data_IF_168570393666
#
_entry.id   IF_168570393666
#
_cell.length_a   1.000
_cell.length_b   1.000
_cell.length_c   1.000
_cell.angle_alpha   90.00
_cell.angle_beta   90.00
_cell.angle_gamma   90.00
#
_symmetry.space_group_name_H-M   'P 1'
#
loop_
_entity.id
_entity.type
_entity.pdbx_description
1 polymer ?
#
# COMPACT_ATOMS: atom_id res chain seq x y z
N UNK A 1 -92.96 35.92 8.04
CA UNK A 1 -92.94 34.61 7.64
C UNK A 1 -91.57 34.85 6.36
N UNK A 2 -90.53 35.21 7.14
CA UNK A 2 -89.12 35.62 6.30
C UNK A 2 -88.00 35.21 6.90
N UNK A 3 -87.65 34.66 8.04
CA UNK A 3 -87.26 35.01 9.17
C UNK A 3 -86.43 33.05 9.81
N UNK A 4 -86.86 32.15 8.81
CA UNK A 4 -86.48 31.39 9.30
C UNK A 4 -85.20 30.36 8.57
N UNK A 5 -84.77 30.45 7.62
CA UNK A 5 -84.17 29.95 6.48
C UNK A 5 -82.68 30.32 6.27
N UNK A 6 -82.14 31.15 7.34
CA UNK A 6 -80.47 31.78 7.37
C UNK A 6 -79.87 30.87 8.30
N UNK A 7 -80.33 30.17 9.23
CA UNK A 7 -79.74 29.78 10.41
C UNK A 7 -79.66 28.25 9.80
N UNK A 8 -79.16 27.52 8.92
CA UNK A 8 -79.35 26.71 8.63
C UNK A 8 -77.75 26.38 7.34
N UNK A 9 -77.74 27.01 7.16
CA UNK A 9 -75.91 27.44 6.04
C UNK A 9 -74.81 27.68 6.76
N UNK A 10 -74.54 27.96 8.06
CA UNK A 10 -73.51 28.20 8.68
C UNK A 10 -73.02 27.00 9.95
N UNK A 11 -73.62 25.61 9.59
CA UNK A 11 -73.00 24.58 10.36
C UNK A 11 -72.42 23.87 9.42
N UNK A 12 -71.61 23.78 8.16
CA UNK A 12 -72.09 22.38 7.42
C UNK A 12 -70.29 22.77 6.99
N UNK A 13 -69.82 23.73 6.91
CA UNK A 13 -68.08 24.08 6.91
C UNK A 13 -66.90 24.03 8.06
N UNK A 14 -66.74 23.27 8.97
CA UNK A 14 -65.94 23.26 10.02
C UNK A 14 -65.52 21.78 10.33
N UNK A 15 -65.16 20.88 9.13
CA UNK A 15 -64.69 19.68 8.82
C UNK A 15 -63.80 19.24 7.41
N UNK A 16 -63.13 20.61 7.15
CA UNK A 16 -62.03 20.64 6.40
C UNK A 16 -60.85 20.80 6.90
N UNK A 17 -60.52 19.31 7.88
CA UNK A 17 -58.71 19.00 7.64
C UNK A 17 -58.11 18.93 6.75
N UNK A 18 -57.69 19.82 6.59
CA UNK A 18 -56.18 19.41 5.44
C UNK A 18 -55.29 18.76 5.91
N UNK A 19 -55.41 17.76 5.78
CA UNK A 19 -54.29 16.59 6.06
C UNK A 19 -53.33 17.24 4.61
N UNK A 20 -52.20 18.02 5.88
CA UNK A 20 -50.85 18.61 5.22
C UNK A 20 -49.81 17.20 4.75
N UNK A 21 -50.04 16.77 3.45
CA UNK A 21 -49.00 15.66 3.26
C UNK A 21 -47.58 15.42 4.11
N UNK A 22 -47.61 14.59 5.05
CA UNK A 22 -46.49 13.64 5.70
C UNK A 22 -45.08 13.77 4.92
N UNK A 23 -44.32 14.71 4.80
CA UNK A 23 -43.02 14.37 4.12
C UNK A 23 -42.47 13.32 4.60
N UNK A 24 -42.22 12.81 3.26
CA UNK A 24 -41.91 11.45 2.62
C UNK A 24 -40.73 11.88 3.40
N UNK A 25 -40.07 10.71 4.32
CA UNK A 25 -38.62 10.60 5.09
C UNK A 25 -38.41 10.40 3.80
N UNK A 26 -36.98 10.25 3.17
CA UNK A 26 -36.17 10.42 2.55
C UNK A 26 -35.72 8.94 2.82
N UNK A 27 -35.77 8.01 2.23
CA UNK A 27 -35.21 6.29 2.50
C UNK A 27 -33.92 6.87 1.77
N UNK A 28 -32.78 6.59 2.73
CA UNK A 28 -31.87 6.49 3.13
C UNK A 28 -31.43 5.77 1.93
N UNK A 29 -31.14 6.21 0.64
CA UNK A 29 -30.46 5.26 -0.37
C UNK A 29 -28.81 5.02 0.09
N UNK A 30 -29.06 3.93 0.30
CA UNK A 30 -27.41 3.22 0.61
C UNK A 30 -26.58 3.68 -0.40
N UNK A 31 -25.68 4.54 0.32
CA UNK A 31 -24.63 5.03 -0.37
C UNK A 31 -23.65 4.01 -1.34
N UNK A 32 -24.32 4.12 -2.94
CA UNK A 32 -23.83 3.30 -3.80
C UNK A 32 -22.03 4.11 -4.14
N UNK A 33 -21.61 2.68 -4.16
CA UNK A 33 -20.24 3.34 -4.58
C UNK A 33 -20.14 3.29 -5.88
N UNK A 34 -18.90 4.57 -6.28
CA UNK A 34 -19.04 5.20 -8.03
C UNK A 34 -18.79 3.74 -8.57
N UNK A 35 -19.36 3.70 -9.73
CA UNK A 35 -18.58 2.70 -10.93
C UNK A 35 -17.29 3.21 -11.14
N UNK A 36 -16.76 4.09 -11.04
CA UNK A 36 -15.52 4.13 -11.71
C UNK A 36 -14.33 4.18 -10.51
N UNK A 37 -15.02 3.79 -9.18
CA UNK A 37 -14.04 3.44 -7.69
C UNK A 37 -13.99 2.32 -7.90
N UNK A 38 -14.89 1.46 -8.50
CA UNK A 38 -15.37 0.17 -8.50
C UNK A 38 -14.07 -0.33 -9.72
N UNK A 39 -14.24 0.22 -10.41
CA UNK A 39 -13.39 0.14 -11.36
C UNK A 39 -11.80 -0.27 -11.31
N UNK A 40 -11.26 1.40 -10.29
CA UNK A 40 -10.32 0.97 -10.08
C UNK A 40 -9.78 0.19 -9.26
N UNK A 41 -11.06 -0.51 -8.22
CA UNK A 41 -10.08 -1.53 -7.28
C UNK A 41 -10.00 -2.65 -8.26
N UNK A 42 -11.25 -3.13 -9.09
CA UNK A 42 -11.29 -3.97 -9.98
C UNK A 42 -10.06 -4.03 -10.89
N UNK A 43 -9.31 -3.06 -11.27
CA UNK A 43 -7.78 -2.97 -11.83
C UNK A 43 -6.66 -3.01 -11.41
N UNK A 44 -6.37 -2.21 -9.71
CA UNK A 44 -5.73 -2.69 -8.66
C UNK A 44 -5.64 -4.04 -8.42
N UNK A 45 -6.92 -4.95 -8.60
CA UNK A 45 -7.00 -6.37 -8.27
C UNK A 45 -5.84 -6.82 -9.16
N UNK A 46 -6.99 -6.88 -10.61
CA UNK A 46 -6.25 -7.87 -11.93
C UNK A 46 -5.10 -7.60 -12.12
N UNK A 47 -4.50 -6.53 -11.95
CA UNK A 47 -3.31 -5.49 -11.92
C UNK A 47 -2.17 -6.47 -11.50
N UNK A 48 -2.70 -6.41 -10.11
CA UNK A 48 -1.61 -7.25 -9.04
C UNK A 48 -1.77 -8.63 -8.84
N UNK A 49 -2.98 -9.38 -9.54
CA UNK A 49 -3.20 -10.52 -9.85
C UNK A 49 -1.94 -10.98 -10.65
N UNK A 50 -1.93 -10.55 -12.17
CA UNK A 50 -0.64 -11.10 -12.64
C UNK A 50 0.57 -10.26 -12.48
N UNK A 51 0.75 -9.38 -11.87
CA UNK A 51 2.18 -9.46 -11.41
C UNK A 51 2.21 -10.34 -9.96
N UNK A 52 1.38 -10.73 -9.54
CA UNK A 52 1.85 -12.25 -8.97
C UNK A 52 2.45 -12.99 -9.26
N UNK A 53 1.63 -13.53 -10.46
CA UNK A 53 2.07 -14.58 -11.38
C UNK A 53 3.18 -14.58 -11.50
N UNK A 54 3.75 -13.57 -12.55
CA UNK A 54 5.38 -13.19 -12.82
C UNK A 54 6.18 -12.93 -11.36
N UNK A 55 6.02 -12.52 -10.38
CA UNK A 55 6.52 -12.41 -9.43
C UNK A 55 6.92 -13.77 -8.75
N UNK A 56 6.21 -14.48 -8.97
CA UNK A 56 6.85 -16.11 -8.69
C UNK A 56 7.22 -16.58 -9.54
N UNK A 57 7.06 -16.34 -10.95
CA UNK A 57 8.15 -17.32 -11.91
C UNK A 57 9.48 -16.89 -12.17
N UNK A 58 9.30 -15.39 -12.43
CA UNK A 58 10.10 -14.44 -13.05
C UNK A 58 11.83 -15.30 -12.18
N UNK A 59 11.73 -15.07 -10.90
CA UNK A 59 13.12 -15.05 -9.99
C UNK A 59 13.17 -16.94 -10.25
N UNK A 60 12.73 -18.06 -10.64
CA UNK A 60 12.34 -18.82 -11.12
C UNK A 60 12.83 -19.63 -12.47
N UNK A 61 12.86 -18.59 -13.58
CA UNK A 61 12.88 -18.63 -15.12
C UNK A 61 14.20 -17.55 -14.56
N UNK A 62 14.75 -16.68 -14.42
CA UNK A 62 15.97 -15.97 -14.56
C UNK A 62 17.19 -17.29 -13.89
N UNK A 63 16.79 -17.86 -12.50
CA UNK A 63 17.91 -18.81 -11.98
C UNK A 63 17.97 -20.20 -12.49
N UNK A 64 16.74 -20.91 -13.16
CA UNK A 64 16.51 -22.14 -13.78
C UNK A 64 17.04 -22.06 -15.22
N UNK A 65 16.64 -21.08 -16.03
CA UNK A 65 16.11 -21.14 -17.36
C UNK A 65 17.22 -20.60 -18.31
N UNK A 66 18.15 -19.37 -17.54
CA UNK A 66 18.73 -18.23 -18.15
C UNK A 66 19.75 -18.32 -17.50
N UNK A 67 20.13 -19.33 -16.41
CA UNK A 67 21.31 -19.29 -15.56
C UNK A 67 22.20 -18.15 -14.65
N UNK A 68 21.22 -17.42 -14.74
CA UNK A 68 21.36 -16.46 -13.67
C UNK A 68 21.98 -16.61 -12.31
N UNK A 69 23.37 -15.77 -12.01
CA UNK A 69 23.45 -16.21 -10.73
C UNK A 69 22.35 -15.38 -9.73
N UNK A 70 22.29 -15.85 -8.03
CA UNK A 70 21.43 -15.09 -7.18
C UNK A 70 21.36 -13.67 -7.01
N UNK A 71 22.89 -13.42 -7.08
CA UNK A 71 23.20 -11.80 -7.64
C UNK A 71 22.44 -11.00 -8.80
N UNK A 72 22.36 -11.57 -9.71
CA UNK A 72 22.41 -11.12 -11.17
C UNK A 72 20.92 -10.88 -10.96
N UNK A 73 20.07 -12.59 -10.79
CA UNK A 73 18.50 -12.71 -10.41
C UNK A 73 18.01 -11.31 -9.30
N UNK A 74 18.57 -10.93 -8.09
CA UNK A 74 18.36 -10.05 -7.28
C UNK A 74 17.80 -8.33 -7.68
N UNK A 75 19.18 -8.26 -8.84
CA UNK A 75 19.24 -6.93 -9.64
C UNK A 75 18.27 -6.62 -10.68
N UNK A 76 18.11 -7.86 -11.70
CA UNK A 76 16.65 -8.69 -12.31
C UNK A 76 15.35 -7.79 -11.63
N UNK A 77 15.35 -8.16 -9.94
CA UNK A 77 14.03 -8.31 -9.32
C UNK A 77 14.07 -6.80 -8.73
N UNK A 78 15.24 -6.14 -8.46
CA UNK A 78 15.10 -4.51 -8.31
C UNK A 78 15.26 -3.54 -9.32
N UNK A 79 15.27 -4.14 -10.46
CA UNK A 79 15.25 -3.14 -11.39
C UNK A 79 13.95 -2.89 -11.84
N UNK A 80 13.01 -2.98 -11.65
CA UNK A 80 11.68 -2.52 -11.58
C UNK A 80 11.11 -1.32 -10.94
N UNK A 81 11.79 -1.94 -9.13
CA UNK A 81 11.75 -1.05 -8.74
C UNK A 81 12.49 0.44 -8.91
N UNK A 82 13.96 0.25 -8.99
CA UNK A 82 14.51 1.00 -9.56
C UNK A 82 13.62 1.66 -11.01
N UNK A 83 13.48 1.61 -11.64
CA UNK A 83 13.14 2.29 -12.94
C UNK A 83 11.60 2.81 -12.08
N UNK A 84 10.95 2.71 -11.72
CA UNK A 84 9.34 3.22 -11.19
C UNK A 84 9.84 4.39 -10.52
N UNK A 85 11.07 3.87 -9.48
CA UNK A 85 11.43 5.42 -8.73
C UNK A 85 12.34 6.43 -9.57
N UNK A 86 13.42 6.19 -9.95
CA UNK A 86 13.76 7.06 -10.75
C UNK A 86 12.85 8.15 -12.08
N UNK A 87 11.32 6.90 -13.17
CA UNK A 87 10.94 7.64 -13.64
C UNK A 87 9.50 8.51 -12.98
N UNK A 88 9.58 8.00 -11.69
CA UNK A 88 8.20 8.60 -10.93
C UNK A 88 7.80 10.23 -11.64
N UNK A 89 8.94 11.33 -11.00
CA UNK A 89 8.93 12.59 -10.87
C UNK A 89 8.44 12.64 -12.70
N UNK A 90 8.83 12.50 -13.29
CA UNK A 90 8.96 12.60 -14.74
C UNK A 90 7.28 11.95 -15.58
N UNK A 91 7.17 10.83 -14.72
CA UNK A 91 6.17 10.49 -15.46
C UNK A 91 4.57 10.92 -14.58
N UNK A 92 4.90 11.36 -13.57
CA UNK A 92 3.51 12.35 -13.05
C UNK A 92 3.46 13.73 -13.06
N UNK A 93 4.59 14.08 -13.58
CA UNK A 93 4.95 15.26 -15.03
C UNK A 93 3.97 14.86 -16.37
N UNK A 94 4.39 14.17 -16.51
CA UNK A 94 3.35 13.51 -18.15
C UNK A 94 1.87 13.17 -17.75
N UNK A 95 1.79 12.63 -16.87
CA UNK A 95 0.43 12.79 -16.26
C UNK A 95 -0.31 13.69 -16.09
N UNK A 96 -0.11 14.78 -15.56
CA UNK A 96 -0.66 16.27 -15.21
C UNK A 96 -1.27 16.32 -16.77
N UNK A 97 -0.08 16.88 -18.04
CA UNK A 97 -0.08 17.42 -19.43
C UNK A 97 -1.42 16.34 -20.13
N UNK A 98 -1.35 15.15 -19.99
CA UNK A 98 -1.64 14.08 -20.97
C UNK A 98 -3.31 13.81 -20.30
N UNK A 99 -3.39 14.18 -19.04
CA UNK A 99 -4.85 13.55 -18.68
C UNK A 99 -4.54 12.38 -17.53
N UNK A 100 -5.12 12.19 -16.67
CA UNK A 100 -5.10 11.27 -15.28
C UNK A 100 -5.56 10.09 -16.67
N UNK A 101 -6.89 10.32 -16.76
CA UNK A 101 -7.38 8.70 -17.55
C UNK A 101 -6.05 8.49 -18.62
N UNK A 102 -5.77 9.30 -19.53
CA UNK A 102 -5.30 8.41 -20.74
C UNK A 102 -3.93 8.35 -20.35
N UNK A 103 -3.24 8.93 -19.18
CA UNK A 103 -2.02 8.68 -18.64
C UNK A 103 -2.24 6.86 -18.12
N UNK A 104 -3.41 6.82 -17.10
CA UNK A 104 -3.51 5.55 -16.36
C UNK A 104 -3.57 4.56 -17.62
N UNK A 105 -4.26 4.85 -18.48
CA UNK A 105 -4.56 4.01 -19.56
C UNK A 105 -3.59 3.08 -20.45
N UNK A 106 -2.12 4.54 -20.53
CA UNK A 106 -0.95 4.01 -21.61
C UNK A 106 -0.42 3.28 -20.21
N UNK A 107 -0.32 3.76 -19.45
CA UNK A 107 0.85 2.72 -18.19
C UNK A 107 -0.10 0.92 -18.21
N UNK A 108 -1.21 1.01 -17.99
CA UNK A 108 -1.80 -0.43 -18.03
C UNK A 108 -1.59 -1.01 -19.38
N UNK A 109 -1.88 -0.28 -20.53
CA UNK A 109 -0.99 -1.05 -21.94
C UNK A 109 0.24 -1.30 -22.17
N UNK A 110 0.83 -0.18 -21.51
CA UNK A 110 2.19 -0.67 -21.22
C UNK A 110 2.95 -1.76 -20.73
N UNK A 111 2.43 -1.25 -19.25
CA UNK A 111 2.51 -3.25 -18.38
C UNK A 111 2.19 -4.23 -19.19
N UNK A 112 0.73 -4.27 -19.75
CA UNK A 112 0.22 -5.59 -20.86
C UNK A 112 1.60 -5.73 -21.85
N UNK A 113 2.50 -4.83 -22.04
CA UNK A 113 3.09 -5.14 -23.39
C UNK A 113 4.58 -5.53 -22.86
N UNK A 114 4.34 -5.43 -21.51
CA UNK A 114 5.79 -5.68 -20.79
C UNK A 114 5.64 -7.03 -20.64
N UNK A 115 4.56 -7.71 -19.98
CA UNK A 115 3.99 -8.72 -20.02
C UNK A 115 4.59 -9.90 -20.87
N UNK A 116 3.87 -9.38 -21.91
CA UNK A 116 4.45 -10.07 -23.87
C UNK A 116 5.62 -10.18 -23.61
N UNK A 117 6.11 -9.57 -23.60
CA UNK A 117 7.66 -9.38 -23.59
C UNK A 117 8.62 -9.93 -23.04
N UNK A 118 7.80 -10.72 -21.11
CA UNK A 118 7.82 -11.96 -20.64
C UNK A 118 8.13 -13.09 -21.41
N UNK A 119 6.82 -12.99 -21.88
CA UNK A 119 6.40 -14.44 -23.00
C UNK A 119 7.51 -14.79 -23.91
N UNK A 120 8.17 -14.01 -24.59
CA UNK A 120 8.96 -14.06 -25.97
C UNK A 120 10.59 -14.01 -25.36
N UNK A 121 10.93 -13.68 -23.89
CA UNK A 121 12.07 -12.89 -23.31
C UNK A 121 12.73 -14.82 -23.45
N UNK A 122 13.91 -14.85 -24.30
CA UNK A 122 14.89 -16.29 -24.54
C UNK A 122 16.49 -16.19 -23.78
N UNK A 123 16.39 -14.55 -23.55
CA UNK A 123 17.98 -14.13 -23.04
C UNK A 123 17.72 -13.35 -21.70
N UNK A 124 19.21 -13.15 -21.03
CA UNK A 124 19.39 -12.23 -20.16
C UNK A 124 19.10 -10.96 -20.27
N UNK A 125 19.59 -10.37 -21.54
CA UNK A 125 18.59 -8.79 -21.76
C UNK A 125 17.54 -8.35 -22.05
N UNK A 126 17.21 -9.68 -22.61
CA UNK A 126 15.72 -9.44 -23.25
C UNK A 126 14.65 -9.47 -21.51
N UNK A 127 14.91 -10.11 -20.42
CA UNK A 127 14.25 -10.11 -19.40
C UNK A 127 14.41 -9.26 -18.91
N UNK A 128 15.63 -8.48 -18.58
CA UNK A 128 16.10 -7.24 -18.06
C UNK A 128 15.20 -5.61 -18.57
N UNK A 129 15.35 -5.74 -19.81
CA UNK A 129 14.42 -4.73 -20.77
C UNK A 129 13.21 -4.45 -20.68
N UNK A 130 12.72 -5.90 -20.27
CA UNK A 130 11.67 -6.36 -19.96
C UNK A 130 11.11 -5.41 -18.53
N UNK A 131 11.76 -6.24 -17.69
CA UNK A 131 11.61 -5.45 -16.77
C UNK A 131 11.87 -3.84 -16.15
N UNK A 132 12.38 -3.71 -16.65
CA UNK A 132 12.96 -1.93 -17.00
C UNK A 132 11.83 -1.36 -17.55
N UNK A 133 10.97 -2.05 -18.45
CA UNK A 133 10.07 -1.27 -19.26
C UNK A 133 8.89 -1.35 -18.09
N UNK A 134 8.67 -2.18 -17.49
CA UNK A 134 7.34 -2.85 -16.28
C UNK A 134 7.07 -1.85 -14.97
N UNK A 135 8.98 -1.14 -15.16
CA UNK A 135 8.99 -0.19 -13.70
C UNK A 135 8.20 1.03 -14.66
N UNK A 136 8.64 1.59 -15.80
CA UNK A 136 8.58 2.57 -16.32
C UNK A 136 6.87 2.37 -16.38
N UNK A 137 6.21 1.81 -16.86
CA UNK A 137 4.56 1.74 -16.78
C UNK A 137 4.22 1.84 -15.49
N UNK A 138 4.84 1.28 -14.77
CA UNK A 138 4.17 1.48 -13.05
C UNK A 138 4.50 3.03 -12.27
N UNK A 139 5.82 3.75 -12.68
CA UNK A 139 6.07 4.99 -12.66
C UNK A 139 4.97 6.00 -13.08
N UNK A 140 4.52 5.51 -14.41
CA UNK A 140 3.03 6.39 -14.91
C UNK A 140 1.70 6.53 -14.18
N UNK A 141 1.74 4.53 -14.19
CA UNK A 141 0.35 3.92 -13.31
C UNK A 141 0.08 4.53 -11.99
N UNK A 142 1.31 4.68 -11.02
CA UNK A 142 1.03 4.48 -9.69
C UNK A 142 0.22 6.28 -9.31
N UNK A 143 1.09 7.14 -9.78
CA UNK A 143 0.57 8.44 -9.57
C UNK A 143 -0.63 8.99 -10.10
N UNK A 144 -1.00 8.37 -11.16
CA UNK A 144 -2.15 8.74 -11.95
C UNK A 144 -3.69 7.87 -11.70
N UNK A 145 -3.36 6.55 -10.50
CA UNK A 145 -4.59 6.00 -10.00
C UNK A 145 -4.76 6.83 -8.73
N UNK A 146 -3.41 7.04 -7.92
CA UNK A 146 -3.38 7.95 -6.77
C UNK A 146 -4.54 8.97 -6.76
N UNK A 147 -3.61 10.17 -8.19
CA UNK A 147 -5.06 10.91 -7.99
C UNK A 147 -6.58 10.69 -8.33
N UNK A 148 -6.62 9.92 -9.18
CA UNK A 148 -8.29 9.08 -9.53
C UNK A 148 -8.77 8.60 -8.38
N UNK A 149 -8.05 8.22 -7.46
CA UNK A 149 -8.86 7.65 -6.50
C UNK A 149 -9.23 8.65 -5.35
N UNK A 150 -8.42 9.78 -5.24
CA UNK A 150 -8.72 10.87 -4.29
C UNK A 150 -9.60 11.54 -4.95
N UNK A 151 -10.15 12.13 -6.39
CA UNK A 151 -11.01 12.44 -7.02
C UNK A 151 -12.35 11.95 -7.06
N UNK A 152 -12.10 10.73 -7.02
CA UNK A 152 -13.46 9.90 -7.25
C UNK A 152 -14.60 9.31 -5.71
N UNK A 153 -13.18 9.36 -4.95
CA UNK A 153 -13.40 8.70 -3.26
C UNK A 153 -14.29 10.28 -2.87
N UNK A 154 -14.90 10.38 -1.76
CA UNK A 154 -16.07 11.41 -0.68
C UNK A 154 -14.62 11.91 -0.20
N UNK A 155 -14.58 13.09 0.02
CA UNK A 155 -13.52 13.60 0.81
C UNK A 155 -13.35 12.92 2.51
N UNK A 156 -14.51 12.63 3.18
CA UNK A 156 -14.67 11.73 4.35
C UNK A 156 -14.13 10.48 3.98
N UNK A 157 -14.04 9.66 2.97
CA UNK A 157 -13.68 8.76 2.50
C UNK A 157 -12.41 8.10 2.11
N UNK A 158 -11.65 8.96 1.53
CA UNK A 158 -10.47 9.01 0.84
C UNK A 158 -9.43 8.04 1.10
N UNK A 159 -9.00 7.73 2.67
CA UNK A 159 -8.44 7.17 3.40
C UNK A 159 -8.97 6.11 3.88
N UNK A 160 -9.93 5.49 3.34
CA UNK A 160 -10.22 4.27 3.50
C UNK A 160 -10.82 3.61 2.05
N UNK A 161 -11.02 4.22 1.27
CA UNK A 161 -10.67 3.67 -0.13
C UNK A 161 -9.15 3.13 -0.19
N UNK A 162 -8.21 4.38 0.07
CA UNK A 162 -6.62 3.40 -0.40
C UNK A 162 -6.55 2.69 0.79
N UNK A 163 -6.94 2.28 1.82
CA UNK A 163 -6.91 1.31 2.64
C UNK A 163 -7.51 0.45 2.09
N UNK A 164 -9.06 -0.17 1.35
CA UNK A 164 -9.55 -0.94 0.70
C UNK A 164 -8.48 -1.51 -0.78
N UNK A 165 -8.35 -0.51 -1.65
CA UNK A 165 -7.08 -0.41 -2.42
C UNK A 165 -6.23 -1.06 -2.43
N UNK A 166 -5.48 -1.00 -1.50
CA UNK A 166 -4.22 -1.75 -0.84
C UNK A 166 -4.11 -3.11 -0.37
N UNK A 167 -5.45 -2.86 0.12
CA UNK A 167 -5.49 -4.16 0.83
C UNK A 167 -5.90 -5.53 -0.25
N UNK A 168 -6.69 -5.51 -1.64
CA UNK A 168 -7.21 -5.28 -2.19
C UNK A 168 -5.91 -5.88 -3.20
N UNK A 169 -5.70 -4.97 -3.69
CA UNK A 169 -3.73 -4.87 -4.50
C UNK A 169 -2.76 -6.73 -3.62
N UNK A 170 -2.90 -6.38 -2.43
CA UNK A 170 -1.87 -7.30 -2.18
C UNK A 170 -2.36 -8.75 -1.91
N UNK A 171 -3.97 -8.84 -1.38
CA UNK A 171 -4.72 -9.95 -1.42
C UNK A 171 -4.24 -10.84 -2.92
N UNK A 172 -4.63 -10.19 -4.27
CA UNK A 172 -4.36 -10.09 -5.37
C UNK A 172 -2.90 -10.40 -5.46
N UNK A 173 -1.86 -9.97 -5.42
CA UNK A 173 -0.63 -10.20 -5.10
C UNK A 173 -0.36 -12.05 -4.66
N UNK A 174 -0.77 -11.88 -3.92
CA UNK A 174 -0.69 -12.97 -2.77
C UNK A 174 -1.67 -14.31 -3.58
N UNK A 175 -2.65 -14.11 -3.80
CA UNK A 175 -3.20 -15.03 -4.68
C UNK A 175 -2.84 -15.22 -6.12
N UNK A 176 -2.12 -14.16 -6.67
CA UNK A 176 -1.43 -14.20 -8.08
C UNK A 176 -0.28 -15.09 -7.72
N UNK A 177 0.87 -15.09 -6.88
CA UNK A 177 2.22 -16.08 -6.39
C UNK A 177 1.54 -17.06 -6.12
N UNK A 178 0.67 -17.81 -5.56
CA UNK A 178 0.31 -19.33 -5.35
C UNK A 178 -0.36 -19.70 -6.58
N UNK A 179 -1.22 -18.81 -7.25
CA UNK A 179 -1.36 -18.95 -8.83
C UNK A 179 -0.55 -19.65 -9.76
N UNK A 180 0.36 -18.58 -9.73
CA UNK A 180 1.77 -18.67 -10.70
C UNK A 180 2.41 -20.37 -10.30
N UNK A 181 2.29 -20.39 -8.77
CA UNK A 181 3.23 -21.82 -8.14
C UNK A 181 2.17 -23.23 -8.84
N UNK A 182 1.30 -23.21 -8.59
CA UNK A 182 -0.07 -24.05 -9.26
C UNK A 182 0.51 -23.89 -10.70
N UNK A 183 0.29 -22.85 -11.63
CA UNK A 183 0.53 -23.21 -12.76
C UNK A 183 1.81 -23.60 -13.31
N UNK A 184 3.17 -23.29 -12.93
CA UNK A 184 4.15 -23.65 -13.20
C UNK A 184 4.67 -25.42 -13.03
N UNK A 185 3.65 -25.93 -11.92
CA UNK A 185 3.42 -27.23 -11.53
C UNK A 185 2.70 -27.71 -12.82
N UNK A 186 1.57 -27.59 -13.00
CA UNK A 186 0.77 -27.92 -13.89
C UNK A 186 1.09 -27.91 -15.29
N UNK A 187 1.93 -26.95 -15.92
CA UNK A 187 2.44 -26.87 -17.08
C UNK A 187 4.16 -27.71 -16.97
N UNK A 188 4.44 -28.26 -16.42
CA UNK A 188 5.16 -29.15 -16.53
C UNK A 188 6.79 -27.76 -16.37
N UNK A 189 7.09 -26.97 -16.06
CA UNK A 189 7.72 -25.78 -16.32
C UNK A 189 8.18 -25.24 -17.54
N UNK A 190 7.07 -25.23 -18.05
CA UNK A 190 6.39 -24.23 -19.36
C UNK A 190 6.54 -22.96 -18.66
N UNK A 191 8.01 -22.08 -18.97
CA UNK A 191 7.85 -20.11 -18.20
C UNK A 191 6.97 -20.26 -19.52
N UNK A 192 6.49 -20.08 -20.35
CA UNK A 192 6.36 -19.11 -21.20
C UNK A 192 5.14 -19.12 -21.08
N UNK A 193 4.03 -20.39 -21.32
CA UNK A 193 2.73 -20.23 -20.67
C UNK A 193 2.33 -19.68 -19.29
N UNK A 194 3.16 -19.86 -18.18
CA UNK A 194 2.74 -18.95 -17.54
C UNK A 194 2.79 -17.53 -17.47
N UNK A 195 4.21 -16.97 -18.12
CA UNK A 195 4.07 -15.48 -18.31
C UNK A 195 3.02 -15.21 -19.69
N UNK A 196 2.55 -16.05 -20.31
CA UNK A 196 1.11 -15.68 -21.51
C UNK A 196 -0.28 -15.92 -20.14
N UNK A 197 -0.10 -16.38 -19.33
CA UNK A 197 -0.94 -16.11 -18.56
C UNK A 197 -1.28 -15.12 -18.19
N UNK A 198 -0.33 -14.54 -17.46
CA UNK A 198 -0.20 -13.46 -16.93
C UNK A 198 -0.46 -11.89 -17.68
N UNK A 199 0.21 -12.40 -18.92
CA UNK A 199 -0.28 -11.29 -20.03
C UNK A 199 -1.45 -11.39 -20.18
N UNK A 200 -2.03 -12.40 -20.64
CA UNK A 200 -4.17 -12.56 -20.36
C UNK A 200 -4.42 -11.40 -19.65
N UNK A 201 -4.06 -12.16 -18.16
CA UNK A 201 -4.55 -11.32 -16.77
C UNK A 201 -4.42 -9.48 -17.06
N UNK A 202 -3.15 -9.26 -17.60
CA UNK A 202 -2.90 -7.83 -17.96
C UNK A 202 -3.75 -6.91 -18.59
N UNK A 203 -4.09 -8.04 -19.91
CA UNK A 203 -4.87 -7.32 -20.58
C UNK A 203 -6.53 -6.97 -20.21
N UNK A 204 -6.92 -7.41 -18.99
CA UNK A 204 -8.44 -7.26 -18.53
C UNK A 204 -7.99 -5.75 -17.55
N UNK A 205 -7.94 -5.25 -17.18
CA UNK A 205 -7.70 -4.17 -16.62
C UNK A 205 -7.52 -3.16 -17.42
N UNK A 206 -7.43 -2.92 -19.08
CA UNK A 206 -7.33 -2.29 -20.18
C UNK A 206 -9.04 -2.10 -20.70
N UNK A 207 -9.56 -3.37 -20.41
CA UNK A 207 -11.20 -3.44 -21.00
C UNK A 207 -11.95 -2.36 -19.71
N UNK A 208 -11.54 -2.56 -18.35
CA UNK A 208 -12.16 -2.30 -16.81
C UNK A 208 -12.12 -0.49 -16.76
N UNK A 209 -11.03 -0.54 -17.60
CA UNK A 209 -10.55 1.00 -17.25
C UNK A 209 -11.11 2.28 -18.59
N UNK A 210 -10.95 1.20 -19.59
CA UNK A 210 -11.19 2.10 -20.69
C UNK A 210 -13.10 2.09 -20.56
N UNK A 211 -13.66 1.13 -20.24
CA UNK A 211 -14.86 1.26 -20.19
C UNK A 211 -15.34 1.94 -19.27
N UNK A 212 -15.40 1.99 -18.00
CA UNK A 212 -16.06 2.23 -16.71
C UNK A 212 -15.26 3.60 -15.60
N UNK A 213 -13.79 4.00 -16.14
CA UNK A 213 -13.42 4.96 -15.71
C UNK A 213 -13.49 6.26 -16.55
N UNK A 214 -13.79 7.30 -15.70
CA UNK A 214 -14.29 8.47 -16.46
C UNK A 214 -13.30 9.43 -15.88
N UNK A 215 -12.84 10.37 -17.24
CA UNK A 215 -12.19 11.56 -17.03
C UNK A 215 -12.79 12.68 -15.78
N UNK A 216 -11.83 12.81 -14.85
CA UNK A 216 -12.19 13.53 -13.72
C UNK A 216 -12.18 15.26 -14.54
N UNK A 217 -13.70 15.79 -14.56
CA UNK A 217 -13.66 17.20 -15.14
C UNK A 217 -12.57 17.93 -13.85
N UNK A 218 -11.29 18.76 -14.64
CA UNK A 218 -11.12 19.35 -13.80
C UNK A 218 -11.90 20.46 -13.10
N UNK A 219 -12.02 20.64 -12.12
CA UNK A 219 -12.92 21.73 -11.62
C UNK A 219 -11.21 22.24 -10.87
N UNK A 220 -10.31 23.34 -11.89
CA UNK A 220 -9.77 24.17 -11.12
C UNK A 220 -10.18 24.97 -10.04
N UNK A 221 -10.17 24.55 -8.76
CA UNK A 221 -10.43 25.32 -7.31
C UNK A 221 -10.24 26.73 -7.86
N UNK A 222 -10.93 27.73 -8.50
CA UNK A 222 -10.71 28.82 -8.29
C UNK A 222 -10.38 29.40 -6.78
N UNK A 223 -9.25 30.03 -6.89
CA UNK A 223 -8.75 30.09 -5.66
C UNK A 223 -9.66 31.07 -4.76
N UNK A 224 -10.96 30.26 -3.70
CA UNK A 224 -11.35 31.04 -3.16
C UNK A 224 -10.94 31.38 -2.19
N UNK A 225 -9.91 32.55 -1.83
CA UNK A 225 -9.47 33.61 -0.78
C UNK A 225 -10.46 33.36 -0.06
N UNK A 226 -10.38 32.29 1.47
CA UNK A 226 -11.16 32.28 2.11
C UNK A 226 -9.74 33.35 2.94
N UNK A 227 -10.55 34.54 3.26
CA UNK A 227 -10.05 35.44 3.87
C UNK A 227 -10.83 35.68 5.55
N UNK A 228 -10.97 33.79 5.56
CA UNK A 228 -11.95 33.93 7.18
C UNK A 228 -10.57 33.10 7.97
N UNK A 229 -9.10 33.02 8.08
CA UNK A 229 -8.63 31.56 8.57
C UNK A 229 -7.53 32.52 9.26
N UNK A 230 -8.49 33.21 10.23
CA UNK A 230 -7.01 34.65 11.14
C UNK A 230 -7.33 34.08 12.71
N UNK A 231 -8.23 32.86 13.01
CA UNK A 231 -8.46 32.72 14.57
C UNK A 231 -8.25 31.19 14.55
N UNK A 232 -7.42 30.42 14.43
CA UNK A 232 -7.29 29.01 14.88
C UNK A 232 -5.67 28.55 14.94
N UNK A 233 -4.65 30.04 14.84
CA UNK A 233 -3.17 29.19 15.09
C UNK A 233 -3.26 29.27 16.58
N UNK A 234 -3.96 27.61 17.07
CA UNK A 234 -3.05 27.52 18.27
C UNK A 234 -1.35 26.55 17.88
N UNK A 235 -0.64 27.58 18.57
CA UNK A 235 0.79 27.52 18.12
C UNK A 235 0.82 26.32 18.94
N UNK A 236 1.15 24.57 18.21
CA UNK A 236 1.35 23.51 18.61
C UNK A 236 3.02 23.48 18.30
N UNK A 237 4.08 23.40 19.03
CA UNK A 237 5.56 24.00 18.83
C UNK A 237 5.50 23.04 17.57
N UNK A 238 6.77 23.28 16.85
CA UNK A 238 7.12 22.93 15.05
C UNK A 238 7.98 21.97 15.87
N UNK A 239 7.83 20.87 15.56
CA UNK A 239 9.37 20.24 15.84
C UNK A 239 10.78 20.57 14.74
N UNK A 240 11.31 20.44 14.77
CA UNK A 240 12.82 20.55 13.61
C UNK A 240 12.33 19.52 12.74
N UNK A 241 11.53 19.84 11.26
CA UNK A 241 11.11 19.24 10.83
C UNK A 241 11.82 18.39 9.61
N UNK A 242 13.06 18.71 9.52
CA UNK A 242 13.67 18.45 8.49
C UNK A 242 14.50 16.87 9.21
N UNK A 243 15.35 17.01 10.07
CA UNK A 243 15.75 15.75 10.92
C UNK A 243 14.72 14.40 11.32
N UNK A 244 13.52 14.57 11.55
CA UNK A 244 12.73 14.13 12.06
C UNK A 244 12.10 13.32 10.73
N UNK A 245 11.80 13.70 9.35
CA UNK A 245 11.46 13.74 8.46
C UNK A 245 12.27 12.24 7.65
N UNK A 246 13.63 12.64 7.80
CA UNK A 246 15.01 12.22 7.28
C UNK A 246 14.77 10.72 8.39
N UNK A 247 15.04 10.60 9.74
CA UNK A 247 14.82 9.70 10.07
C UNK A 247 13.85 8.81 10.35
N UNK A 248 12.57 9.16 9.88
CA UNK A 248 11.31 7.88 9.34
C UNK A 248 11.69 7.73 7.94
N UNK A 249 12.18 8.33 7.28
CA UNK A 249 12.80 7.82 5.82
C UNK A 249 14.04 6.55 5.83
N UNK A 250 14.87 6.74 6.57
CA UNK A 250 15.44 5.77 7.01
C UNK A 250 15.04 4.13 7.82
N UNK A 251 14.32 4.93 8.48
CA UNK A 251 13.55 3.53 9.31
C UNK A 251 12.51 3.16 8.42
N UNK A 252 12.06 3.87 7.39
CA UNK A 252 11.34 3.19 5.97
C UNK A 252 11.92 2.20 5.59
N UNK A 253 13.53 2.43 4.89
CA UNK A 253 14.53 2.18 4.35
C UNK A 253 14.70 0.80 4.88
N UNK A 254 14.79 0.67 6.24
CA UNK A 254 15.55 -0.46 6.85
C UNK A 254 14.37 -1.80 6.59
N UNK A 255 13.16 -1.09 6.77
CA UNK A 255 11.77 -2.17 6.97
C UNK A 255 11.90 -2.92 5.64
N UNK A 256 11.82 -1.59 4.54
CA UNK A 256 11.45 -2.33 3.61
C UNK A 256 12.28 -3.05 2.96
N UNK A 257 14.12 -2.65 3.06
CA UNK A 257 15.45 -3.82 2.38
C UNK A 257 15.07 -4.96 3.32
N UNK A 258 14.71 -4.92 4.65
CA UNK A 258 14.76 -6.45 5.34
C UNK A 258 13.63 -7.20 5.08
N UNK A 259 12.59 -6.61 4.57
CA UNK A 259 11.51 -7.55 3.61
C UNK A 259 11.59 -7.68 2.74
N UNK A 260 12.28 -7.02 1.63
CA UNK A 260 12.27 -7.82 0.22
C UNK A 260 14.01 -8.67 -0.22
N UNK A 261 14.62 -8.58 1.06
CA UNK A 261 15.81 -9.52 0.93
C UNK A 261 15.72 -10.60 0.88
N UNK A 262 14.68 -11.56 1.17
CA UNK A 262 13.88 -12.25 1.12
C UNK A 262 12.49 -12.34 0.02
N UNK A 263 11.38 -11.86 0.63
CA UNK A 263 10.24 -11.87 -0.40
C UNK A 263 10.08 -11.82 -1.59
N UNK A 264 10.87 -11.59 -2.96
CA UNK A 264 11.17 -11.40 -4.13
C UNK A 264 12.04 -13.09 -4.25
N UNK A 265 13.32 -13.23 -3.38
CA UNK A 265 13.65 -14.48 -3.37
C UNK A 265 12.97 -15.69 -2.84
N UNK A 266 12.29 -16.10 -2.47
CA UNK A 266 11.48 -16.62 -1.75
C UNK A 266 10.96 -18.34 -2.34
N UNK A 267 10.25 -17.68 -3.81
CA UNK A 267 9.65 -19.34 -5.04
C UNK A 267 11.69 -19.53 -5.03
N UNK A 268 12.81 -18.61 -5.33
CA UNK A 268 14.48 -19.52 -5.38
C UNK A 268 14.31 -20.63 -4.05
N UNK A 269 14.14 -19.78 -2.48
CA UNK A 269 14.58 -20.20 -1.33
C UNK A 269 13.59 -21.70 -1.21
N UNK A 270 12.24 -21.37 -1.37
CA UNK A 270 11.31 -22.82 -1.57
C UNK A 270 12.27 -23.93 -1.74
N UNK A 271 12.38 -23.71 -3.20
CA UNK A 271 12.28 -24.56 -4.78
C UNK A 271 13.49 -25.10 -4.57
N UNK A 272 14.84 -24.10 -4.54
CA UNK A 272 15.90 -24.75 -5.07
C UNK A 272 16.67 -24.62 -3.73
N UNK A 273 16.35 -24.60 -2.33
CA UNK A 273 17.56 -24.79 -1.06
C UNK A 273 16.30 -26.05 -0.27
N UNK A 274 15.23 -26.04 -0.68
CA UNK A 274 14.33 -26.64 0.76
C UNK A 274 13.84 -27.60 -0.07
N UNK A 275 13.87 -27.81 -1.44
CA UNK A 275 13.78 -28.76 -2.16
C UNK A 275 12.05 -28.96 -2.45
N UNK A 276 10.70 -27.96 -1.97
CA UNK A 276 10.43 -27.94 -2.22
C UNK A 276 9.39 -27.92 -3.95
N UNK A 277 8.44 -28.68 -4.06
CA UNK A 277 7.72 -28.31 -5.48
C UNK A 277 6.72 -27.09 -5.39
N UNK A 278 6.66 -26.58 -6.81
CA UNK A 278 5.75 -25.13 -7.03
C UNK A 278 4.58 -25.29 -6.63
N UNK A 279 4.11 -26.45 -6.47
CA UNK A 279 2.72 -26.31 -5.80
C UNK A 279 2.62 -25.70 -4.43
N UNK A 280 3.35 -26.64 -3.56
CA UNK A 280 3.74 -26.83 -2.49
C UNK A 280 4.32 -25.18 -2.03
N UNK A 281 5.02 -25.02 -3.03
CA UNK A 281 5.56 -23.30 -2.31
C UNK A 281 4.31 -22.17 -2.75
N UNK A 282 3.77 -22.79 -3.54
CA UNK A 282 2.34 -22.14 -3.91
C UNK A 282 1.44 -21.84 -2.93
N UNK A 283 1.21 -23.34 -2.61
CA UNK A 283 0.19 -23.86 -1.18
C UNK A 283 1.13 -22.80 -0.07
N UNK A 284 1.90 -22.48 0.16
CA UNK A 284 2.60 -21.28 1.21
C UNK A 284 1.71 -19.99 0.94
N UNK A 285 1.40 -19.70 -0.24
CA UNK A 285 1.47 -17.98 -0.70
C UNK A 285 -0.37 -18.35 -0.11
N UNK A 286 -0.89 -19.44 0.02
CA UNK A 286 -2.62 -19.74 -0.13
C UNK A 286 -2.83 -18.93 1.41
N UNK A 287 -1.71 -20.00 2.62
CA UNK A 287 -1.73 -19.71 3.63
C UNK A 287 -1.31 -18.42 4.22
N UNK A 288 -0.51 -17.42 3.67
CA UNK A 288 -0.52 -16.32 3.76
C UNK A 288 -1.58 -15.32 3.53
N UNK A 289 -1.98 -15.80 2.76
CA UNK A 289 -3.68 -15.16 2.25
C UNK A 289 -4.60 -15.06 3.30
N UNK A 290 -4.61 -16.25 4.12
CA UNK A 290 -5.77 -16.12 4.96
C UNK A 290 -4.73 -15.15 6.26
N UNK A 291 -3.22 -15.47 6.47
CA UNK A 291 -3.20 -15.03 7.63
C UNK A 291 -3.42 -13.16 7.48
N UNK A 292 -3.11 -12.48 6.30
CA UNK A 292 -3.15 -11.18 5.75
C UNK A 292 -4.74 -10.78 6.06
N UNK A 293 -5.35 -10.83 6.01
CA UNK A 293 -7.20 -10.90 5.68
C UNK A 293 -7.51 -11.12 7.10
N UNK A 294 -7.04 -11.72 7.81
CA UNK A 294 -7.21 -12.25 9.00
C UNK A 294 -6.54 -11.13 10.70
N UNK A 295 -5.40 -11.24 10.30
CA UNK A 295 -4.41 -10.70 11.18
C UNK A 295 -4.54 -9.07 10.49
N UNK A 296 -4.70 -8.73 9.46
CA UNK A 296 -5.05 -7.20 9.07
C UNK A 296 -5.82 -6.50 10.23
N UNK A 297 -7.16 -6.52 9.94
CA UNK A 297 -7.99 -5.68 10.90
C UNK A 297 -7.76 -5.73 12.33
N UNK A 298 -7.28 -7.20 12.51
CA UNK A 298 -7.19 -7.25 14.14
C UNK A 298 -5.77 -6.78 14.58
N UNK A 299 -5.05 -6.28 13.75
CA UNK A 299 -3.83 -5.59 14.22
C UNK A 299 -3.91 -4.31 13.84
N UNK A 300 -5.06 -3.80 13.10
CA UNK A 300 -5.38 -2.27 13.30
C UNK A 300 -5.89 -1.56 13.80
N UNK A 301 -6.86 -2.60 14.46
CA UNK A 301 -7.74 -2.40 16.17
C UNK A 301 -6.52 -2.07 16.72
N UNK A 302 -5.87 -3.22 17.11
CA UNK A 302 -4.40 -3.58 17.88
C UNK A 302 -3.83 -1.93 18.22
N UNK A 303 -3.61 -1.96 16.76
CA UNK A 303 -2.48 -0.51 16.54
C UNK A 303 -3.18 1.22 17.13
N UNK A 304 -4.18 1.00 17.07
CA UNK A 304 -5.51 1.75 16.96
C UNK A 304 -5.65 2.36 18.57
N UNK A 305 -5.67 0.98 19.37
CA UNK A 305 -6.21 0.69 20.97
C UNK A 305 -5.32 0.69 22.05
N UNK A 306 -4.10 -0.45 21.67
CA UNK A 306 -3.32 -0.55 22.71
C UNK A 306 -1.96 0.16 22.59
N UNK A 307 -1.07 -0.06 21.47
CA UNK A 307 0.05 0.58 20.93
C UNK A 307 0.43 0.56 19.72
N UNK A 308 0.92 1.57 19.19
CA UNK A 308 1.74 1.85 17.68
C UNK A 308 3.16 1.06 17.80
N UNK A 309 3.92 1.54 18.86
CA UNK A 309 5.37 0.89 19.10
C UNK A 309 5.14 -0.59 19.38
N UNK A 310 3.85 -1.41 19.75
CA UNK A 310 4.43 -2.69 20.20
C UNK A 310 3.77 -3.13 18.67
N UNK A 311 3.32 -2.96 17.73
CA UNK A 311 3.10 -3.17 16.45
C UNK A 311 4.44 -3.23 15.70
N UNK A 312 5.04 -1.65 15.85
CA UNK A 312 6.32 -2.01 15.18
C UNK A 312 7.14 -2.95 15.49
N UNK A 313 7.57 -3.16 16.52
CA UNK A 313 8.46 -4.05 17.18
C UNK A 313 7.99 -5.38 16.80
N UNK A 314 7.06 -6.26 16.61
CA UNK A 314 6.21 -7.18 15.79
C UNK A 314 6.92 -7.24 15.23
N UNK A 315 7.05 -5.96 13.76
CA UNK A 315 7.59 -6.40 12.89
C UNK A 315 9.08 -7.16 12.71
N UNK A 316 10.18 -6.60 13.24
CA UNK A 316 11.47 -7.06 13.60
C UNK A 316 11.52 -8.34 14.35
N UNK A 317 10.53 -8.31 15.54
CA UNK A 317 10.36 -9.94 16.04
C UNK A 317 10.11 -10.94 14.64
N UNK A 318 9.23 -10.72 14.22
CA UNK A 318 8.70 -11.66 13.20
C UNK A 318 9.44 -11.64 12.07
N UNK A 319 10.62 -10.81 11.35
CA UNK A 319 11.90 -10.98 10.60
C UNK A 319 12.66 -11.66 11.39
N UNK A 320 13.04 -11.78 12.68
CA UNK A 320 14.03 -12.48 13.38
C UNK A 320 13.29 -14.15 13.13
N UNK A 321 12.29 -14.45 13.94
CA UNK A 321 11.68 -15.71 13.82
C UNK A 321 11.49 -15.91 12.58
N UNK A 322 10.87 -15.59 11.82
CA UNK A 322 10.57 -16.37 9.84
C UNK A 322 12.17 -16.50 9.35
N UNK A 323 13.14 -15.41 9.59
CA UNK A 323 14.33 -16.11 9.05
C UNK A 323 15.14 -17.22 9.84
N UNK A 324 15.15 -17.39 11.15
CA UNK A 324 15.28 -18.77 11.68
C UNK A 324 14.87 -20.49 11.14
N UNK A 325 13.39 -20.03 11.04
CA UNK A 325 12.53 -21.11 10.79
C UNK A 325 13.10 -21.21 9.17
N UNK A 326 13.01 -20.56 8.46
CA UNK A 326 13.54 -20.66 6.63
C UNK A 326 15.27 -21.06 6.87
N UNK A 327 15.70 -21.15 8.44
CA UNK A 327 17.20 -21.31 8.16
C UNK A 327 17.29 -22.60 9.10
N UNK A 328 16.29 -22.85 9.87
CA UNK A 328 16.71 -24.30 10.68
C UNK A 328 15.74 -25.51 9.92
N UNK A 329 14.54 -24.66 9.72
CA UNK A 329 13.71 -25.90 9.28
C UNK A 329 13.62 -25.64 7.68
N UNK A 330 14.48 -25.76 6.90
CA UNK A 330 13.94 -25.75 5.86
C UNK A 330 13.06 -26.97 5.09
N UNK A 331 12.06 -27.00 5.83
CA UNK A 331 10.98 -27.70 5.55
C UNK A 331 9.64 -27.18 4.50
N UNK A 332 8.82 -27.94 4.27
CA UNK A 332 7.26 -27.14 3.74
C UNK A 332 6.66 -27.01 5.58
N UNK A 333 6.81 -27.47 6.22
CA UNK A 333 6.11 -26.81 7.66
C UNK A 333 6.88 -25.54 8.16
N UNK A 334 8.49 -25.69 8.04
CA UNK A 334 8.82 -24.58 8.29
C UNK A 334 8.67 -23.51 7.73
N UNK A 335 8.99 -23.41 6.37
CA UNK A 335 8.63 -22.23 5.52
C UNK A 335 7.42 -21.90 5.21
N UNK A 336 6.49 -22.69 5.94
CA UNK A 336 4.61 -22.32 5.77
C UNK A 336 4.85 -21.69 7.10
N UNK A 337 5.50 -21.92 8.49
CA UNK A 337 5.67 -21.16 9.57
C UNK A 337 5.67 -19.57 10.03
N UNK A 338 7.30 -20.03 9.34
CA UNK A 338 7.78 -18.84 9.10
C UNK A 338 7.19 -17.91 8.41
N UNK A 339 6.78 -17.88 7.13
CA UNK A 339 5.74 -17.07 5.86
C UNK A 339 4.35 -16.59 6.55
N UNK A 340 4.20 -16.95 7.51
CA UNK A 340 3.09 -17.39 8.41
C UNK A 340 3.18 -15.46 9.42
N UNK A 341 4.55 -16.43 10.12
CA UNK A 341 5.07 -15.21 10.73
C UNK A 341 5.67 -13.75 10.45
N UNK A 342 5.76 -13.66 8.81
CA UNK A 342 6.45 -12.88 8.35
C UNK A 342 5.43 -11.85 7.48
N UNK A 343 4.15 -12.84 7.15
CA UNK A 343 3.12 -11.93 7.04
C UNK A 343 2.43 -11.51 7.96
N UNK A 344 2.30 -11.82 9.27
CA UNK A 344 1.76 -11.08 9.87
C UNK A 344 2.49 -10.01 10.84
N UNK A 345 3.63 -10.16 10.85
CA UNK A 345 4.78 -9.06 11.07
C UNK A 345 4.15 -7.54 10.19
N UNK A 346 4.37 -8.44 8.49
CA UNK A 346 3.91 -7.42 7.61
C UNK A 346 2.60 -6.70 7.99
N UNK A 347 1.62 -7.14 8.33
CA UNK A 347 0.13 -7.01 9.10
C UNK A 347 0.11 -6.38 9.88
N UNK A 348 0.69 -6.12 10.83
CA UNK A 348 1.26 -5.17 11.66
C UNK A 348 1.48 -4.39 11.78
N UNK A 349 2.53 -3.99 11.27
CA UNK A 349 3.07 -2.83 10.76
C UNK A 349 2.93 -1.75 9.85
N UNK A 350 1.89 -2.13 8.64
CA UNK A 350 1.03 -1.62 7.59
C UNK A 350 0.31 0.02 8.29
N UNK A 351 -0.56 -0.81 9.03
CA UNK A 351 -1.63 0.75 9.28
C UNK A 351 -0.77 1.12 10.84
N UNK A 352 0.22 0.82 11.24
CA UNK A 352 1.04 1.57 12.42
C UNK A 352 1.93 2.75 11.77
N UNK A 353 2.45 1.98 10.21
CA UNK A 353 3.16 2.81 9.22
C UNK A 353 2.44 3.82 8.46
N UNK A 354 1.25 3.21 8.24
CA UNK A 354 0.26 4.39 7.35
C UNK A 354 -0.16 5.88 8.51
N UNK A 355 -0.73 5.37 9.70
CA UNK A 355 -0.81 6.12 10.64
C UNK A 355 0.55 7.20 10.99
N UNK A 356 1.31 6.72 11.40
CA UNK A 356 2.28 7.48 11.50
C UNK A 356 3.17 8.24 10.27
N UNK A 357 2.83 8.05 8.88
CA UNK A 357 2.72 9.15 7.44
C UNK A 357 1.89 10.16 7.61
N UNK A 358 0.42 9.83 7.88
CA UNK A 358 -0.46 10.27 8.30
C UNK A 358 -0.20 11.46 9.21
N UNK A 359 -0.11 11.36 10.33
CA UNK A 359 0.62 12.44 11.63
C UNK A 359 1.47 12.60 11.00
N UNK A 360 2.78 12.78 10.29
CA UNK A 360 4.01 13.53 10.11
C UNK A 360 3.78 14.58 8.98
N UNK A 361 2.64 14.00 7.93
CA UNK A 361 1.99 15.13 7.12
C UNK A 361 0.78 15.93 7.25
N UNK A 362 0.59 15.86 8.70
CA UNK A 362 -0.35 16.78 9.05
C UNK A 362 0.06 17.90 9.83
N UNK A 363 1.12 17.40 9.86
CA UNK A 363 1.60 19.12 10.87
C UNK A 363 1.90 20.54 10.07
N UNK A 364 1.96 20.11 8.91
CA UNK A 364 1.60 21.32 7.48
C UNK A 364 1.20 20.84 6.47
N UNK A 365 0.17 21.30 6.30
CA UNK A 365 -0.79 21.10 4.71
C UNK A 365 0.06 21.10 3.73
N UNK A 366 0.98 22.30 3.83
CA UNK A 366 1.79 22.97 2.29
C UNK A 366 2.57 21.98 2.17
N UNK A 367 3.02 21.44 2.89
CA UNK A 367 4.01 20.31 2.54
C UNK A 367 3.89 18.89 2.86
N UNK A 368 2.73 18.99 3.15
CA UNK A 368 1.99 17.44 2.72
C UNK A 368 2.63 16.38 2.16
N UNK A 369 2.40 16.76 0.15
CA UNK A 369 2.70 16.23 -0.21
C UNK A 369 4.49 15.50 -0.15
N UNK A 370 5.35 16.74 -0.20
CA UNK A 370 6.66 16.61 0.32
C UNK A 370 6.75 15.67 1.32
N UNK A 371 6.24 15.77 2.36
CA UNK A 371 6.31 15.06 3.54
C UNK A 371 6.27 13.50 3.14
N UNK A 372 4.75 12.92 2.44
CA UNK A 372 4.78 11.78 1.96
C UNK A 372 5.86 11.28 0.77
N UNK A 373 6.11 11.83 -0.09
CA UNK A 373 7.06 11.74 -0.79
C UNK A 373 8.74 11.75 0.10
N UNK A 374 8.96 12.32 0.15
CA UNK A 374 10.05 11.66 1.27
C UNK A 374 10.08 10.90 1.62
N UNK A 375 8.92 10.13 2.75
CA UNK A 375 8.85 8.85 3.62
C UNK A 375 8.76 7.88 2.62
N UNK A 376 7.99 7.93 1.53
CA UNK A 376 7.68 6.38 0.51
C UNK A 376 9.07 6.57 -0.33
N UNK A 377 9.91 7.43 -0.67
CA UNK A 377 11.52 7.71 -1.13
C UNK A 377 12.28 6.78 -0.31
N UNK A 378 12.38 6.51 0.90
CA UNK A 378 12.69 5.74 2.05
C UNK A 378 12.16 4.18 1.71
N UNK A 379 11.19 3.78 1.60
CA UNK A 379 10.58 2.92 1.36
C UNK A 379 10.89 2.36 -0.22
N UNK A 380 10.44 2.58 -1.05
CA UNK A 380 11.40 2.30 -2.66
C UNK A 380 12.76 2.21 -2.35
N UNK A 381 13.62 2.96 -2.05
CA UNK A 381 14.94 2.47 -1.95
C UNK A 381 15.04 1.32 -0.73
N UNK A 382 14.42 1.53 -0.15
CA UNK A 382 14.73 -0.35 0.90
C UNK A 382 14.03 -1.50 -0.49
N UNK A 383 12.78 -1.00 -0.93
CA UNK A 383 12.34 -2.26 -2.05
C UNK A 383 13.26 -1.92 -3.43
N UNK A 384 14.21 -2.05 -3.63
CA UNK A 384 15.18 -1.54 -4.72
C UNK A 384 16.13 -2.59 -4.03
N UNK A 385 16.97 -2.25 -2.55
CA UNK A 385 18.39 -2.70 -2.48
C UNK A 385 17.94 -3.78 -2.00
N UNK A 386 16.72 -4.09 -0.86
CA UNK A 386 16.91 -5.01 -0.86
C UNK A 386 17.06 -6.74 -1.36
N UNK A 387 16.15 -6.81 -2.64
CA UNK A 387 16.25 -7.87 -3.48
C UNK A 387 18.07 -8.07 -4.01
N UNK A 388 18.71 -6.65 -4.18
CA UNK A 388 20.18 -6.56 -4.68
C UNK A 388 21.00 -7.48 -3.67
N UNK A 389 21.27 -6.86 -2.28
CA UNK A 389 21.61 -6.88 -1.08
C UNK A 389 21.79 -8.77 -0.50
N UNK A 390 20.16 -8.90 -0.94
CA UNK A 390 19.40 -10.50 -0.40
C UNK A 390 20.74 -11.75 -1.87
N UNK A 391 20.50 -11.04 -2.94
CA UNK A 391 21.15 -12.13 -3.48
C UNK A 391 22.45 -12.06 -3.22
N UNK A 392 23.23 -11.04 -3.33
CA UNK A 392 24.63 -10.61 -3.41
C UNK A 392 25.04 -11.62 -2.25
N UNK A 393 23.98 -11.71 -1.31
CA UNK A 393 24.83 -12.25 0.40
C UNK A 393 24.58 -13.83 -0.11
N UNK A 394 23.62 -13.75 -0.41
CA UNK A 394 23.04 -15.27 -0.57
C UNK A 394 24.26 -16.07 -1.94
N UNK A 395 24.31 -15.49 -2.74
CA UNK A 395 25.06 -15.63 -4.00
C UNK A 395 26.31 -15.62 -3.51
N UNK A 396 27.03 -15.14 -2.60
CA UNK A 396 28.73 -15.24 -2.54
C UNK A 396 28.79 -16.00 -0.65
N UNK A 397 27.94 -15.89 0.02
CA UNK A 397 28.28 -16.34 1.69
C UNK A 397 27.48 -17.29 1.89
N UNK A 398 26.38 -17.69 0.53
CA UNK A 398 25.31 -18.80 1.26
C UNK A 398 24.18 -17.77 2.02
N UNK A 399 23.32 -18.65 2.14
CA UNK A 399 22.04 -18.45 2.43
C UNK A 399 21.77 -17.82 4.22
N UNK A 400 22.62 -18.51 5.16
CA UNK A 400 23.16 -18.15 6.39
C UNK A 400 23.64 -16.51 6.87
N UNK A 401 24.41 -16.36 6.11
CA UNK A 401 24.77 -14.93 5.86
C UNK A 401 23.81 -14.09 5.34
N UNK A 402 23.05 -14.15 4.45
CA UNK A 402 22.17 -13.42 3.94
C UNK A 402 21.14 -13.66 5.28
N UNK A 403 20.01 -14.29 6.30
CA UNK A 403 19.52 -14.48 6.67
C UNK A 403 20.30 -13.68 7.87
N UNK A 404 21.16 -13.91 8.58
CA UNK A 404 22.36 -13.33 9.58
C UNK A 404 22.35 -11.65 9.51
N UNK A 405 22.36 -11.17 8.61
CA UNK A 405 22.33 -9.72 8.07
C UNK A 405 20.83 -9.25 8.11
N UNK A 406 19.67 -10.01 7.14
CA UNK A 406 18.68 -9.82 7.69
C UNK A 406 17.98 -9.31 9.17
N UNK A 407 18.76 -10.19 10.07
CA UNK A 407 17.81 -9.94 11.17
C UNK A 407 18.55 -9.19 12.05
N UNK A 408 19.92 -8.89 11.84
CA UNK A 408 20.61 -7.61 12.05
C UNK A 408 20.19 -6.38 11.80
N UNK A 409 20.06 -6.34 10.82
CA UNK A 409 19.22 -4.95 10.07
C UNK A 409 18.06 -4.37 10.56
N UNK A 410 17.34 -6.02 10.93
CA UNK A 410 15.90 -5.85 11.70
C UNK A 410 16.30 -5.12 13.06
N UNK A 411 17.16 -5.77 13.73
CA UNK A 411 17.52 -5.16 15.03
C UNK A 411 17.48 -4.00 15.05
N UNK A 412 19.13 -3.41 14.45
CA UNK A 412 18.92 -2.34 13.91
C UNK A 412 17.30 -1.67 13.62
N UNK A 413 17.15 -1.91 12.88
CA UNK A 413 15.54 -0.98 12.54
C UNK A 413 14.69 -0.74 13.60
N UNK A 414 14.68 -2.02 14.76
CA UNK A 414 13.88 -1.98 15.72
C UNK A 414 14.25 -0.84 17.20
N UNK A 415 15.73 -1.23 16.76
CA UNK A 415 16.30 0.02 17.96
C UNK A 415 16.24 1.49 17.90
N UNK A 416 16.18 1.66 16.55
CA UNK A 416 15.69 3.06 15.68
C UNK A 416 14.64 3.49 15.69
N UNK A 417 13.80 2.67 15.93
CA UNK A 417 12.42 2.97 15.57
C UNK A 417 12.04 3.30 17.26
N UNK A 418 12.70 2.67 18.27
CA UNK A 418 12.33 2.56 19.81
C UNK A 418 13.07 4.23 20.33
N UNK A 419 13.81 4.39 19.79
CA UNK A 419 14.73 5.85 19.96
C UNK A 419 13.87 6.87 19.35
N UNK A 420 13.58 6.95 18.00
CA UNK A 420 12.79 7.79 17.18
C UNK A 420 11.25 7.92 18.05
N UNK A 421 10.53 7.35 18.70
CA UNK A 421 9.32 6.94 19.14
C UNK A 421 9.88 7.75 21.01
N UNK A 422 11.11 7.93 21.25
CA UNK A 422 11.46 8.59 22.81
C UNK A 422 11.36 9.76 22.49
N UNK A 423 11.58 10.48 21.62
CA UNK A 423 11.91 11.86 21.01
C UNK A 423 10.84 12.83 20.82
N UNK A 424 9.71 11.64 19.95
CA UNK A 424 8.51 12.43 20.05
C UNK A 424 7.87 12.62 21.39
N UNK A 425 7.77 11.83 22.37
CA UNK A 425 6.99 11.58 23.92
C UNK A 425 7.73 12.74 24.79
N UNK A 426 8.90 13.15 24.36
CA UNK A 426 9.51 14.60 25.48
C UNK A 426 9.10 15.99 24.43
N UNK A 427 8.73 15.79 23.56
CA UNK A 427 8.78 17.16 22.51
C UNK A 427 6.91 17.06 23.01
N UNK A 428 6.07 16.24 23.82
CA UNK A 428 4.87 16.43 23.84
C UNK A 428 4.12 16.58 24.73
N UNK A 429 5.45 16.78 26.17
CA UNK A 429 4.85 16.92 27.35
C UNK A 429 5.79 18.28 27.36
N UNK A 430 5.36 19.46 27.28
CA UNK A 430 5.71 20.98 27.54
C UNK A 430 5.82 20.52 29.14
N UNK A 431 6.87 20.93 29.97
CA UNK A 431 6.95 20.93 31.25
C UNK A 431 6.49 22.19 32.05
N UNK A 432 5.39 21.45 32.57
CA UNK A 432 4.50 22.83 33.34
C UNK A 432 5.93 22.86 34.88
N UNK A 433 6.86 23.59 34.79
CA UNK A 433 7.50 23.49 35.86
C UNK A 433 7.36 25.48 35.76
N UNK A 434 6.09 25.97 36.07
CA UNK A 434 6.01 27.81 36.13
C UNK A 434 5.20 27.63 37.30
N UNK A 435 5.68 27.30 38.97
CA UNK A 435 5.32 27.75 39.92
C UNK A 435 4.92 29.31 39.62
N UNK A 436 3.47 29.11 39.75
CA UNK A 436 2.97 30.49 40.13
C UNK A 436 2.83 30.90 41.76
N UNK A 437 4.01 31.65 41.57
CA UNK A 437 4.29 32.41 43.44
C UNK A 437 3.00 33.43 43.33
N UNK A 438 1.87 32.98 44.18
CA UNK A 438 0.75 33.72 44.39
C UNK A 438 1.50 34.98 45.45
N UNK A 439 1.52 35.95 45.02
CA UNK A 439 2.12 37.38 45.46
C UNK A 439 0.34 37.61 46.46
N UNK A 440 -0.08 37.58 47.59
CA UNK A 440 -0.85 37.74 48.27
C UNK A 440 -0.46 39.63 48.44
N UNK A 441 -0.90 40.56 48.08
CA UNK A 441 -1.07 41.43 47.82
C UNK A 441 -2.42 41.68 49.38
N UNK A 442 -2.27 42.20 50.49
CA UNK A 442 -3.26 42.89 51.50
C UNK A 442 -2.83 44.19 51.21
N UNK A 443 -4.29 44.63 50.96
CA UNK A 443 -4.27 46.39 51.14
C UNK A 443 -4.86 46.90 52.61
N UNK A 444 -4.05 47.76 53.58
CA UNK A 444 -4.38 48.36 54.29
C UNK A 444 -5.37 49.25 54.18
N UNK A 445 -6.47 49.05 55.37
CA UNK A 445 -7.42 50.41 55.75
C UNK A 445 -7.77 51.45 54.78
#
# INVERSE_FOLDING_TARGET
>A
MRDREQEKEVVSDSNGVSQSPTPSVPQSRRPSIPASLLALLAEGFLTRLSSGVIGFALPLFAYRKLGLTLTETGVLLAMNQAAEQFFKPLMGWAADRIGLKRAYTLAIVGRSFAALCYVIAGSPWQIYSARFLHGMAESLREPSVNALIAENAKEKSVASTFAWYNTAKQTASAIGKSTGGFLLALMLDNYSAVFLTAFVLSCLPVFVVARYVREPQIHHPEQEKSDDDSQATKTIAQPSTGASIFSFAVLGFLISCTAQMISNLFPVLATEYAHLTEAQTGFIYVITIVVVVVAGPAFGWFADNVSRKLALTVRGLANTVSSAMFFFFPTFPGLATGSVVDAAGKAAFRPAWGSLMARLSGYDRRRRAQVIGHLSMGEGLGEMVGPILGGFLWHTWGLGVMLGVRVVLAIIGEIYALRIGRVDKAESYPRSDTKVHEKTTESPS
#
